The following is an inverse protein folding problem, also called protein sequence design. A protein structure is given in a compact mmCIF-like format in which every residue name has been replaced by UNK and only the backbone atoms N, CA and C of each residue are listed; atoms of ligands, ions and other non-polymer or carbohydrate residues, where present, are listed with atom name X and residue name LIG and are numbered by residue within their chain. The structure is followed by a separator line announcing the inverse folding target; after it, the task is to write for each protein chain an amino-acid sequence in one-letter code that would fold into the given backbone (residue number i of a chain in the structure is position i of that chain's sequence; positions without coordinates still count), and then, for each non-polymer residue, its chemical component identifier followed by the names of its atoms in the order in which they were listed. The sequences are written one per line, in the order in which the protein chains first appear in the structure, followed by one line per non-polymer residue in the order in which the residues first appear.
data_IF_038659476871
#
_entry.id   IF_038659476871
#
_cell.length_a   1.000
_cell.length_b   1.000
_cell.length_c   1.000
_cell.angle_alpha   90.00
_cell.angle_beta   90.00
_cell.angle_gamma   90.00
#
_symmetry.space_group_name_H-M   'P 1'
#
loop_
_entity.id
_entity.type
_entity.pdbx_description
1 polymer ?
#
# COMPACT_ATOMS: atom_id res chain seq x y z
N UNK A 1 1.43 27.32 -9.69
CA UNK A 1 1.82 26.87 -8.17
C UNK A 1 3.55 27.37 -7.95
N UNK A 2 3.11 28.36 -6.66
CA UNK A 2 4.83 28.86 -6.64
C UNK A 2 5.71 27.43 -5.86
N UNK A 3 6.08 26.85 -6.18
CA UNK A 3 7.04 25.57 -5.67
C UNK A 3 8.66 26.28 -5.03
N UNK A 4 8.58 25.87 -4.24
CA UNK A 4 9.79 26.28 -3.43
C UNK A 4 10.73 25.29 -3.06
N UNK A 5 12.02 25.54 -2.60
CA UNK A 5 13.39 24.80 -2.92
C UNK A 5 12.86 23.68 -1.13
N UNK A 6 13.03 22.21 -1.50
CA UNK A 6 13.01 21.34 -0.55
C UNK A 6 11.37 21.04 -0.08
N UNK A 7 10.64 21.58 -1.16
CA UNK A 7 9.40 21.17 -2.04
C UNK A 7 9.41 19.90 -2.31
N UNK A 8 8.64 19.01 -1.11
CA UNK A 8 8.36 17.10 -2.16
C UNK A 8 7.67 17.39 -3.46
N UNK A 9 8.22 16.29 -4.40
CA UNK A 9 8.27 16.82 -5.92
C UNK A 9 7.57 15.22 -5.87
N UNK A 10 5.70 14.54 -6.52
CA UNK A 10 5.65 13.49 -6.85
C UNK A 10 5.66 13.46 -8.92
N UNK A 11 6.90 13.28 -8.95
CA UNK A 11 6.75 13.06 -10.48
C UNK A 11 6.82 11.92 -10.97
N UNK A 12 7.11 10.68 -10.04
CA UNK A 12 7.09 9.07 -10.62
C UNK A 12 6.26 8.19 -10.22
N UNK A 13 5.45 8.96 -9.90
CA UNK A 13 4.05 7.53 -10.16
C UNK A 13 2.68 8.19 -10.85
N UNK A 14 2.75 6.75 -11.61
CA UNK A 14 1.14 6.67 -12.16
C UNK A 14 0.59 5.58 -11.77
N UNK A 15 -0.34 6.06 -10.92
CA UNK A 15 -1.61 4.83 -10.37
C UNK A 15 -2.50 4.61 -11.62
N UNK A 16 -2.90 2.90 -11.54
CA UNK A 16 -3.41 2.95 -12.61
C UNK A 16 -4.90 2.14 -11.56
N UNK A 17 -6.45 2.24 -12.37
CA UNK A 17 -7.39 2.06 -11.57
C UNK A 17 -7.49 0.06 -12.07
N UNK A 18 -7.23 -0.34 -11.15
CA UNK A 18 -7.33 -1.65 -11.62
C UNK A 18 -8.61 -3.05 -12.26
N UNK A 19 -9.51 -2.96 -10.47
CA UNK A 19 -10.78 -3.32 -10.39
C UNK A 19 -11.22 -2.30 -9.36
N UNK A 20 -12.84 -2.12 -9.97
CA UNK A 20 -13.82 -1.50 -8.98
C UNK A 20 -15.00 -2.60 -8.96
N UNK A 21 -15.57 -1.91 -7.36
CA UNK A 21 -16.60 -2.68 -7.50
C UNK A 21 -18.23 -2.42 -8.10
N UNK A 22 -17.64 -1.34 -8.42
CA UNK A 22 -18.92 -0.57 -9.22
C UNK A 22 -18.94 -1.11 -10.74
N UNK A 23 -17.97 -1.68 -11.11
CA UNK A 23 -17.98 -2.75 -12.59
C UNK A 23 -19.33 -3.54 -12.36
N UNK A 24 -19.66 -3.97 -13.85
CA UNK A 24 -20.06 -5.33 -14.08
C UNK A 24 -19.38 -6.03 -13.94
N UNK A 25 -20.13 -7.58 -13.79
CA UNK A 25 -19.38 -8.56 -13.27
C UNK A 25 -18.86 -9.19 -14.63
N UNK A 26 -19.30 -8.81 -16.06
CA UNK A 26 -18.55 -9.20 -17.21
C UNK A 26 -17.51 -8.12 -17.23
N UNK A 27 -17.42 -6.64 -16.84
CA UNK A 27 -16.43 -6.14 -17.00
C UNK A 27 -14.92 -6.26 -15.94
N UNK A 28 -15.13 -7.16 -14.62
CA UNK A 28 -14.68 -7.42 -13.47
C UNK A 28 -13.98 -8.61 -14.00
N UNK A 29 -14.62 -9.97 -14.49
CA UNK A 29 -14.43 -10.44 -15.21
C UNK A 29 -12.98 -10.46 -16.03
N UNK A 30 -13.49 -9.75 -17.10
CA UNK A 30 -12.34 -8.87 -18.16
C UNK A 30 -11.00 -7.82 -17.66
N UNK A 31 -11.21 -7.71 -16.54
CA UNK A 31 -10.42 -6.69 -16.01
C UNK A 31 -9.06 -7.85 -15.09
N UNK A 32 -9.74 -8.55 -14.19
CA UNK A 32 -8.92 -9.70 -13.93
C UNK A 32 -8.62 -10.62 -14.83
N UNK A 33 -8.71 -10.98 -16.12
CA UNK A 33 -8.31 -11.77 -17.12
C UNK A 33 -6.69 -10.78 -17.69
N UNK A 34 -7.03 -9.40 -17.94
CA UNK A 34 -6.19 -8.60 -18.40
C UNK A 34 -4.95 -8.71 -17.15
N UNK A 35 -5.44 -8.45 -15.89
CA UNK A 35 -4.51 -8.32 -15.22
C UNK A 35 -3.71 -9.39 -15.16
N UNK A 36 -4.28 -10.55 -14.90
CA UNK A 36 -3.61 -11.94 -15.13
C UNK A 36 -2.69 -11.92 -16.30
N UNK A 37 -2.95 -11.71 -17.44
CA UNK A 37 -2.37 -11.99 -18.50
C UNK A 37 -1.09 -10.58 -18.12
N UNK A 38 -1.07 -9.54 -17.81
CA UNK A 38 0.12 -8.72 -17.91
C UNK A 38 1.08 -9.33 -16.74
N UNK A 39 0.28 -10.18 -15.56
CA UNK A 39 1.16 -10.81 -14.56
C UNK A 39 2.42 -12.03 -15.19
N UNK A 40 1.44 -12.52 -16.39
CA UNK A 40 2.21 -13.44 -16.89
C UNK A 40 3.83 -13.30 -17.79
N UNK A 41 2.73 -11.90 -18.76
CA UNK A 41 3.84 -11.35 -19.89
C UNK A 41 5.02 -10.24 -19.13
N UNK A 42 5.23 -10.03 -18.18
CA UNK A 42 6.25 -9.46 -17.76
C UNK A 42 7.09 -9.59 -17.95
N UNK A 43 7.67 -10.70 -17.73
CA UNK A 43 8.57 -11.63 -17.80
C UNK A 43 9.74 -11.59 -19.26
N UNK A 44 8.46 -11.33 -20.09
CA UNK A 44 8.83 -11.25 -21.54
C UNK A 44 8.72 -10.53 -22.94
N UNK A 45 8.07 -9.52 -22.50
CA UNK A 45 7.52 -8.36 -23.23
C UNK A 45 7.04 -7.00 -22.17
N UNK A 46 7.23 -6.20 -22.34
CA UNK A 46 6.84 -4.61 -21.40
C UNK A 46 5.40 -4.72 -22.63
N UNK A 47 4.08 -4.73 -21.89
CA UNK A 47 2.78 -4.86 -22.19
C UNK A 47 2.71 -3.86 -22.27
N UNK A 48 2.79 -2.44 -21.58
CA UNK A 48 2.97 -1.05 -21.78
C UNK A 48 3.76 -0.22 -21.08
N UNK A 49 4.21 0.57 -21.54
CA UNK A 49 5.48 1.98 -20.98
C UNK A 49 4.82 1.92 -19.54
N UNK A 50 3.32 1.62 -19.30
CA UNK A 50 2.47 2.15 -18.06
C UNK A 50 2.89 1.34 -16.96
N UNK A 51 2.98 -0.05 -17.28
CA UNK A 51 3.38 -1.13 -16.76
C UNK A 51 4.70 -1.75 -16.65
N UNK A 52 5.72 -0.74 -16.88
CA UNK A 52 7.29 -0.81 -16.08
C UNK A 52 7.37 -1.49 -15.09
N UNK A 53 7.65 -2.93 -14.84
CA UNK A 53 8.50 -3.12 -13.19
C UNK A 53 9.75 -2.31 -13.22
N UNK A 54 10.03 -2.02 -11.53
CA UNK A 54 11.05 -1.65 -11.60
C UNK A 54 11.19 -0.88 -10.32
N UNK A 55 11.31 -0.73 -9.05
CA UNK A 55 11.38 0.00 -8.05
C UNK A 55 9.76 -0.01 -7.32
N UNK A 56 9.76 0.37 -5.87
CA UNK A 56 8.69 0.09 -5.71
C UNK A 56 8.21 1.64 -4.53
N UNK A 57 7.53 1.92 -5.61
CA UNK A 57 7.27 3.77 -5.70
C UNK A 57 6.19 3.94 -4.23
N UNK A 58 6.58 3.03 -2.89
CA UNK A 58 5.19 3.36 -1.89
C UNK A 58 5.58 4.80 -0.88
N UNK A 59 6.56 5.30 -1.10
CA UNK A 59 5.99 6.64 -0.49
C UNK A 59 5.71 7.50 -1.47
N UNK A 60 6.08 7.64 -2.57
CA UNK A 60 4.83 8.31 -3.72
C UNK A 60 3.57 7.62 -3.96
N UNK A 61 3.46 6.61 -3.74
CA UNK A 61 1.96 6.18 -4.07
C UNK A 61 0.85 6.53 -2.38
N UNK A 62 1.39 6.55 -1.57
CA UNK A 62 1.29 6.78 -0.15
C UNK A 62 0.66 8.60 0.02
N UNK A 63 1.67 9.23 -0.45
CA UNK A 63 1.02 11.08 -0.90
C UNK A 63 -0.18 10.90 -1.64
N UNK A 64 -0.31 10.33 -2.80
CA UNK A 64 -1.94 10.48 -3.40
C UNK A 64 -2.96 10.16 -2.47
N UNK A 65 -2.67 8.73 -1.72
CA UNK A 65 -3.96 8.47 -0.62
C UNK A 65 -5.01 8.90 -0.26
N UNK A 66 -4.83 10.55 0.46
CA UNK A 66 -5.91 11.25 0.44
C UNK A 66 -6.79 11.75 -0.76
N UNK A 67 -6.27 11.76 -1.94
CA UNK A 67 -7.52 12.25 -2.87
C UNK A 67 -7.69 11.16 -3.52
N UNK A 68 -7.65 9.94 -2.96
CA UNK A 68 -8.34 8.58 -3.75
C UNK A 68 -9.16 8.19 -3.31
N UNK A 69 -9.01 8.74 -1.52
CA UNK A 69 -10.16 8.33 -0.20
C UNK A 69 -11.19 9.59 -0.58
N UNK A 70 -10.90 10.85 -1.23
CA UNK A 70 -11.62 11.79 -0.69
C UNK A 70 -12.91 11.05 -2.49
N UNK A 71 -12.13 10.94 -3.49
CA UNK A 71 -12.64 10.81 -4.57
C UNK A 71 -13.95 9.45 -4.43
N UNK A 72 -13.20 8.19 -3.45
CA UNK A 72 -14.14 7.18 -3.40
C UNK A 72 -14.93 7.26 -2.20
N UNK A 73 -14.94 7.99 -1.44
CA UNK A 73 -15.99 8.73 -0.55
C UNK A 73 -17.39 9.29 -1.19
N UNK A 74 -16.77 10.41 -2.14
CA UNK A 74 -17.80 11.24 -3.49
C UNK A 74 -18.64 10.56 -3.78
N UNK A 75 -17.77 9.42 -4.48
CA UNK A 75 -19.03 8.40 -5.54
C UNK A 75 -19.20 7.23 -4.62
N UNK A 76 -18.84 7.36 -3.58
CA UNK A 76 -19.96 5.57 -2.67
C UNK A 76 -20.21 6.04 -1.45
N UNK A 77 -20.32 7.44 -1.27
CA UNK A 77 -20.84 7.86 0.39
C UNK A 77 -21.01 6.90 1.24
N UNK A 78 -19.65 6.34 1.15
CA UNK A 78 -18.82 5.58 2.04
C UNK A 78 -18.67 6.22 3.57
N UNK A 79 -19.54 5.24 4.90
CA UNK A 79 -19.29 6.16 6.00
C UNK A 79 -18.35 5.85 7.10
N UNK A 80 -17.28 4.70 6.50
CA UNK A 80 -16.37 3.57 6.75
C UNK A 80 -15.72 3.36 5.61
N UNK A 81 -14.15 3.90 5.73
CA UNK A 81 -13.27 3.66 4.89
C UNK A 81 -12.26 3.16 5.11
N UNK A 82 -11.06 2.23 4.64
CA UNK A 82 -10.52 1.21 5.02
C UNK A 82 -9.11 1.64 4.06
N UNK A 83 -8.06 1.40 3.89
CA UNK A 83 -6.80 1.63 3.14
C UNK A 83 -5.99 0.59 3.67
N UNK A 84 -6.14 -0.39 2.29
CA UNK A 84 -4.99 -1.48 2.80
C UNK A 84 -3.56 -1.25 1.35
N UNK A 85 -2.88 -1.04 1.90
CA UNK A 85 -1.45 -1.61 1.28
C UNK A 85 -0.92 -2.64 1.15
N UNK A 86 -0.40 -3.31 -0.04
CA UNK A 86 0.34 -4.23 -0.36
C UNK A 86 1.55 -3.90 -1.38
N UNK A 87 2.52 -4.52 0.10
CA UNK A 87 3.54 -4.30 -1.38
C UNK A 87 4.75 -5.55 -0.80
N UNK A 88 5.67 -5.80 -1.97
CA UNK A 88 6.96 -6.92 -1.17
C UNK A 88 8.28 -6.31 -1.42
N UNK A 89 7.96 -4.88 -1.45
CA UNK A 89 9.47 -4.05 -1.70
C UNK A 89 9.56 -3.24 -0.83
N UNK A 90 10.95 -2.25 -0.33
CA UNK A 90 10.93 -1.08 0.58
C UNK A 90 10.60 -0.10 -0.71
N UNK A 91 10.08 1.27 0.06
CA UNK A 91 10.08 2.30 -1.08
C UNK A 91 10.68 2.66 -1.34
N UNK A 92 10.75 3.45 -2.82
CA UNK A 92 12.23 3.79 -3.36
C UNK A 92 12.01 5.16 -2.55
N UNK A 93 12.66 5.93 -3.07
CA UNK A 93 13.49 7.43 -2.24
C UNK A 93 12.26 8.64 -3.05
N UNK A 94 11.74 9.82 -2.07
CA UNK A 94 11.06 10.62 -2.95
C UNK A 94 11.74 11.56 -3.18
N UNK A 95 11.35 12.16 -4.29
CA UNK A 95 11.53 13.41 -4.94
C UNK A 95 11.78 14.62 -4.54
N UNK A 96 12.73 15.63 -4.35
CA UNK A 96 11.94 16.90 -3.91
C UNK A 96 12.78 18.22 -4.75
N UNK A 97 12.27 19.07 -4.81
CA UNK A 97 12.89 20.35 -5.60
C UNK A 97 13.91 20.84 -4.90
N UNK A 98 15.46 20.75 -6.19
CA UNK A 98 16.64 21.22 -5.22
C UNK A 98 17.09 22.55 -6.69
N UNK A 99 17.73 23.46 -6.43
CA UNK A 99 18.48 24.64 -7.38
C UNK A 99 19.56 23.40 -8.12
N UNK A 100 18.86 23.70 -9.40
CA UNK A 100 20.02 23.42 -10.38
C UNK A 100 20.40 24.48 -11.35
N UNK A 101 21.51 23.74 -11.90
CA UNK A 101 21.75 24.80 -13.55
C UNK A 101 21.98 24.11 -14.44
N UNK A 102 21.67 25.34 -15.48
CA UNK A 102 21.34 24.78 -16.91
C UNK A 102 22.81 24.88 -17.69
N UNK A 103 23.45 24.11 -18.50
CA UNK A 103 24.86 24.66 -19.06
C UNK A 103 24.92 26.11 -18.99
N UNK A 104 24.08 26.51 -19.63
CA UNK A 104 24.07 28.42 -20.06
C UNK A 104 24.29 29.24 -18.18
N UNK A 105 24.56 28.32 -17.29
CA UNK A 105 24.38 28.65 -15.91
C UNK A 105 23.25 29.36 -15.53
N UNK A 106 22.15 29.40 -16.04
CA UNK A 106 21.02 29.85 -15.35
C UNK A 106 19.77 28.48 -14.28
N UNK A 107 19.75 29.30 -12.67
CA UNK A 107 19.45 28.51 -12.23
C UNK A 107 17.82 28.01 -12.32
N UNK A 108 17.44 26.91 -12.32
CA UNK A 108 16.23 26.44 -11.90
C UNK A 108 15.43 25.49 -10.56
N UNK A 109 14.92 25.28 -10.46
CA UNK A 109 14.37 24.09 -9.46
C UNK A 109 13.96 23.10 -10.01
N UNK A 110 14.88 21.92 -10.18
CA UNK A 110 14.56 20.25 -10.09
C UNK A 110 14.38 19.98 -9.42
N UNK A 111 13.81 18.29 -9.79
CA UNK A 111 13.71 17.47 -9.44
C UNK A 111 15.12 16.29 -9.09
N UNK A 112 15.25 16.09 -7.27
CA UNK A 112 15.98 15.36 -7.18
C UNK A 112 15.76 14.71 -6.39
N UNK A 113 16.79 13.19 -6.30
CA UNK A 113 16.27 12.63 -4.47
C UNK A 113 16.37 13.05 -3.21
N UNK A 114 15.82 12.36 -2.31
CA UNK A 114 15.88 13.08 -0.93
C UNK A 114 16.43 11.67 -0.04
N UNK A 115 17.75 11.52 -0.67
CA UNK A 115 18.74 10.55 0.18
C UNK A 115 18.82 10.98 1.62
N UNK A 116 18.82 11.57 2.16
CA UNK A 116 19.64 12.32 3.35
C UNK A 116 19.30 13.69 3.27
N UNK A 117 18.28 14.33 2.82
CA UNK A 117 17.05 15.37 3.14
C UNK A 117 15.91 15.74 3.49
N UNK A 118 15.70 15.95 4.39
CA UNK A 118 14.49 16.17 4.80
C UNK A 118 13.43 17.21 3.70
N UNK A 119 12.27 17.15 3.69
CA UNK A 119 11.76 17.10 2.48
C UNK A 119 10.66 18.06 3.19
N UNK A 120 9.86 18.91 2.70
CA UNK A 120 8.77 19.35 2.99
C UNK A 120 7.40 19.09 2.14
N UNK A 121 6.62 18.41 2.88
CA UNK A 121 5.20 18.24 2.32
C UNK A 121 4.12 19.15 2.66
N UNK A 122 3.83 20.05 1.18
CA UNK A 122 2.29 21.26 1.32
C UNK A 122 1.46 20.22 0.90
N UNK A 123 0.06 20.13 1.72
CA UNK A 123 -0.99 19.39 1.52
C UNK A 123 -1.94 20.72 1.64
N UNK A 124 -2.89 21.12 1.84
CA UNK A 124 -4.25 21.85 1.97
C UNK A 124 -3.72 22.98 3.09
N UNK A 125 -2.98 23.67 2.46
CA UNK A 125 -2.20 24.95 3.20
C UNK A 125 -1.72 24.81 4.48
N UNK A 126 -1.34 23.43 5.04
CA UNK A 126 -0.51 22.91 5.94
C UNK A 126 1.12 22.24 5.63
N UNK A 127 1.77 22.63 6.23
CA UNK A 127 3.22 22.27 5.90
C UNK A 127 3.48 21.14 6.87
N UNK A 128 4.19 19.63 6.09
CA UNK A 128 4.48 18.67 7.36
C UNK A 128 6.14 18.56 6.55
N UNK A 129 6.82 18.31 7.09
CA UNK A 129 8.12 17.71 7.40
C UNK A 129 8.42 15.94 7.35
N UNK A 130 8.67 15.50 5.91
CA UNK A 130 9.22 14.01 5.92
C UNK A 130 10.20 13.78 5.79
N UNK A 131 10.78 13.46 6.83
CA UNK A 131 12.51 12.83 7.18
C UNK A 131 12.97 11.92 5.69
N UNK A 132 14.27 11.94 5.78
CA UNK A 132 14.73 11.29 4.73
C UNK A 132 15.00 9.50 5.27
N UNK A 133 15.37 9.05 4.33
CA UNK A 133 15.45 7.31 4.68
C UNK A 133 16.34 7.05 5.83
N UNK A 134 15.92 6.28 6.74
CA UNK A 134 15.35 5.15 6.50
C UNK A 134 13.73 5.01 7.08
N UNK A 135 13.52 6.51 7.69
CA UNK A 135 12.49 7.32 8.27
C UNK A 135 11.26 7.82 7.76
N UNK A 136 11.36 7.82 5.93
CA UNK A 136 10.39 8.60 4.76
C UNK A 136 9.13 7.94 5.10
N UNK A 137 8.69 6.67 4.98
CA UNK A 137 8.02 5.57 4.85
C UNK A 137 7.11 5.92 6.27
N UNK A 138 7.79 6.28 7.21
CA UNK A 138 7.19 6.15 8.39
C UNK A 138 6.38 7.89 8.60
N UNK A 139 7.47 8.53 8.12
CA UNK A 139 6.63 10.33 8.48
C UNK A 139 5.50 10.11 7.84
N UNK A 140 5.57 9.52 6.13
CA UNK A 140 4.18 9.66 5.13
C UNK A 140 3.24 9.04 6.01
N UNK A 141 3.07 8.26 6.69
CA UNK A 141 2.45 7.24 7.17
C UNK A 141 1.67 8.24 8.60
N UNK A 142 2.52 8.32 9.41
CA UNK A 142 2.28 9.24 10.05
C UNK A 142 1.19 10.95 9.64
N UNK A 143 1.69 11.50 8.76
CA UNK A 143 0.98 12.33 7.95
C UNK A 143 -0.34 11.74 7.38
N UNK A 144 -0.14 10.77 6.77
CA UNK A 144 -1.54 10.14 6.14
C UNK A 144 -2.44 10.22 7.39
N UNK A 145 -1.75 9.64 8.60
CA UNK A 145 -2.90 9.43 9.91
C UNK A 145 -3.35 10.80 10.48
N UNK A 146 -2.65 11.79 10.33
CA UNK A 146 -2.87 12.86 10.67
C UNK A 146 -4.22 13.66 9.91
N UNK A 147 -4.13 13.30 8.11
CA UNK A 147 -4.81 14.02 7.58
C UNK A 147 -6.60 12.71 7.39
N UNK A 148 -6.11 11.56 7.72
CA UNK A 148 -7.24 10.37 7.55
C UNK A 148 -7.46 10.36 8.71
N UNK A 149 -8.24 10.79 10.10
CA UNK A 149 -8.25 10.18 11.09
C UNK A 149 -9.10 9.16 11.66
N UNK A 150 -10.38 8.90 10.87
CA UNK A 150 -11.76 8.39 10.49
C UNK A 150 -11.26 7.09 9.25
N UNK A 151 -9.99 6.76 8.58
CA UNK A 151 -9.59 5.95 7.86
C UNK A 151 -8.59 4.46 8.66
N UNK A 152 -9.20 3.68 8.47
CA UNK A 152 -8.35 2.58 8.92
C UNK A 152 -7.13 2.17 8.06
N UNK A 153 -5.99 2.24 8.22
CA UNK A 153 -4.69 2.49 7.22
C UNK A 153 -3.93 0.61 7.82
N UNK A 154 -3.88 0.03 6.61
CA UNK A 154 -3.12 -1.23 6.74
C UNK A 154 -1.93 -1.61 5.84
N UNK A 155 -0.77 -1.93 6.12
CA UNK A 155 -0.09 -2.31 5.01
C UNK A 155 -0.13 -4.35 5.41
N UNK A 156 0.30 -4.37 4.14
CA UNK A 156 0.88 -6.22 4.17
C UNK A 156 1.65 -6.11 3.50
N UNK A 157 2.71 -6.46 3.92
CA UNK A 157 4.36 -6.72 3.10
C UNK A 157 4.13 -8.27 2.92
N UNK A 158 4.27 -8.80 1.42
CA UNK A 158 4.91 -10.15 0.57
C UNK A 158 6.23 -10.21 0.56
N UNK A 159 6.52 -11.52 1.58
CA UNK A 159 8.03 -11.60 1.29
C UNK A 159 8.53 -12.70 2.44
N UNK A 160 9.75 -13.59 1.71
CA UNK A 160 10.21 -14.29 3.07
C UNK A 160 10.86 -13.77 3.90
N UNK A 161 11.26 -14.60 5.37
CA UNK A 161 11.36 -14.18 6.74
C UNK A 161 12.36 -13.28 6.46
N UNK A 162 13.80 -13.55 5.65
CA UNK A 162 14.96 -12.48 5.34
C UNK A 162 14.36 -11.24 5.06
N UNK A 163 13.63 -10.98 4.01
CA UNK A 163 13.57 -9.40 3.52
C UNK A 163 11.82 -9.00 3.98
N UNK A 164 11.43 -9.86 4.95
CA UNK A 164 9.85 -9.69 5.96
C UNK A 164 10.73 -8.78 7.42
N UNK A 165 11.73 -9.78 7.55
CA UNK A 165 12.42 -8.90 8.78
C UNK A 165 12.72 -7.43 8.45
N UNK A 166 13.63 -7.82 7.49
CA UNK A 166 14.47 -6.43 7.12
C UNK A 166 13.53 -5.44 7.09
N UNK A 167 12.37 -5.59 6.31
CA UNK A 167 11.24 -4.95 6.42
C UNK A 167 10.88 -4.36 7.34
N UNK A 168 10.43 -5.15 9.07
CA UNK A 168 9.94 -4.57 9.92
C UNK A 168 10.79 -3.97 10.79
N UNK A 169 12.48 -4.48 10.53
CA UNK A 169 13.13 -3.91 11.54
C UNK A 169 13.78 -2.17 11.15
N UNK A 170 13.09 -2.02 9.73
CA UNK A 170 12.95 -0.73 9.36
C UNK A 170 12.07 0.41 9.96
N UNK A 171 11.20 -0.41 10.66
CA UNK A 171 10.12 0.67 11.66
C UNK A 171 10.50 0.61 13.15
N UNK A 172 11.49 -0.30 13.46
CA UNK A 172 12.24 -0.23 14.88
C UNK A 172 11.72 -1.59 15.34
N UNK A 173 10.66 -2.26 14.69
CA UNK A 173 10.09 -3.95 15.20
C UNK A 173 10.98 -4.63 15.23
N UNK A 174 10.92 -5.75 15.86
CA UNK A 174 11.72 -7.15 15.26
C UNK A 174 10.59 -8.02 14.90
N UNK A 175 10.63 -9.29 14.08
CA UNK A 175 9.90 -9.78 14.00
C UNK A 175 10.12 -11.70 14.55
N UNK A 176 9.51 -12.37 15.13
CA UNK A 176 9.51 -13.20 16.16
C UNK A 176 9.45 -14.26 14.57
N UNK A 177 10.80 -15.08 14.20
CA UNK A 177 11.07 -15.74 13.34
C UNK A 177 9.99 -17.15 13.59
N UNK A 178 10.03 -17.80 14.76
CA UNK A 178 9.44 -18.81 14.88
C UNK A 178 7.50 -18.37 14.76
N UNK A 179 7.30 -17.55 15.21
CA UNK A 179 5.76 -17.26 14.99
C UNK A 179 5.39 -17.17 13.60
N UNK A 180 6.60 -16.33 12.67
CA UNK A 180 6.63 -16.49 11.48
C UNK A 180 6.68 -17.87 10.49
N UNK A 181 7.69 -18.79 10.91
CA UNK A 181 7.45 -20.03 10.17
C UNK A 181 6.50 -21.18 10.65
N UNK A 182 5.83 -21.04 11.69
CA UNK A 182 4.86 -21.34 12.33
C UNK A 182 3.61 -21.40 11.65
N UNK A 183 3.29 -19.87 11.32
CA UNK A 183 1.98 -19.34 10.86
C UNK A 183 2.36 -19.24 9.42
N UNK A 184 3.26 -18.77 8.69
CA UNK A 184 3.41 -18.13 7.26
C UNK A 184 3.32 -16.45 7.34
N UNK A 185 2.68 -15.78 8.93
CA UNK A 185 2.58 -14.74 8.51
C UNK A 185 2.62 -14.32 9.68
N UNK A 186 3.09 -12.94 10.03
CA UNK A 186 3.58 -12.12 11.57
C UNK A 186 2.34 -10.73 11.47
N UNK A 187 2.23 -10.68 12.37
CA UNK A 187 0.93 -9.38 12.70
C UNK A 187 1.49 -8.42 13.83
N UNK A 188 1.93 -7.04 13.62
CA UNK A 188 2.43 -6.19 14.38
C UNK A 188 1.34 -5.15 14.53
N UNK A 189 1.50 -4.19 15.20
CA UNK A 189 1.44 -2.55 15.22
C UNK A 189 3.15 -1.91 15.64
N UNK A 190 3.02 -0.59 14.56
CA UNK A 190 4.23 -0.04 15.13
C UNK A 190 3.81 1.66 14.89
N UNK A 191 4.72 1.96 15.42
CA UNK A 191 4.34 3.84 15.43
C UNK A 191 4.06 4.24 14.02
N UNK A 192 5.07 3.68 13.02
CA UNK A 192 4.29 3.99 11.36
C UNK A 192 2.66 3.65 11.25
N UNK A 193 2.80 2.00 11.08
CA UNK A 193 1.53 1.38 10.53
C UNK A 193 0.59 0.82 12.07
N UNK A 194 -0.50 1.36 11.58
CA UNK A 194 -1.63 0.68 12.94
C UNK A 194 -1.40 -0.66 12.50
N UNK A 195 -1.60 -1.05 11.49
CA UNK A 195 -1.46 -2.68 11.43
C UNK A 195 -0.24 -2.73 10.20
N UNK A 196 0.86 -3.51 10.62
CA UNK A 196 1.61 -4.30 9.95
C UNK A 196 1.97 -5.88 9.78
N UNK A 197 0.66 -6.32 8.71
CA UNK A 197 1.74 -7.78 8.15
C UNK A 197 2.40 -8.01 7.38
N UNK A 198 2.95 -9.19 7.67
CA UNK A 198 3.49 -9.93 6.79
C UNK A 198 3.52 -10.98 6.63
N UNK A 199 3.64 -11.62 5.06
CA UNK A 199 2.69 -12.66 4.53
C UNK A 199 4.03 -13.75 3.79
N UNK A 200 4.24 -15.03 4.08
CA UNK A 200 5.47 -15.15 3.03
C UNK A 200 4.09 -16.24 2.05
N UNK A 201 4.28 -15.59 0.84
CA UNK A 201 3.05 -16.17 -0.54
C UNK A 201 3.48 -17.56 -0.75
N UNK A 202 4.65 -18.07 -0.18
CA UNK A 202 4.85 -19.65 -0.74
C UNK A 202 4.29 -20.29 0.52
N UNK A 203 3.02 -20.19 1.40
CA UNK A 203 2.10 -20.68 2.17
C UNK A 203 0.89 -20.72 1.90
N UNK A 204 0.73 -19.45 0.74
CA UNK A 204 -1.14 -20.13 0.39
C UNK A 204 -0.78 -21.01 -0.38
N UNK A 205 -1.52 -21.82 0.00
CA UNK A 205 -1.68 -23.12 -1.10
C UNK A 205 -3.00 -23.01 -1.46
N UNK A 206 -2.98 -23.33 -2.97
CA UNK A 206 -4.35 -23.30 -4.26
C UNK A 206 -5.41 -23.51 -3.25
N UNK A 207 -5.74 -23.99 -2.22
CA UNK A 207 -6.85 -24.70 -1.94
C UNK A 207 -8.13 -23.47 -1.53
N UNK A 208 -8.77 -22.78 -2.37
CA UNK A 208 -10.01 -21.95 -2.29
C UNK A 208 -10.70 -22.89 -1.53
N UNK A 209 -10.54 -22.34 -0.25
CA UNK A 209 -12.01 -22.56 0.55
C UNK A 209 -12.52 -20.87 -0.19
N UNK A 210 -13.26 -21.60 -0.55
CA UNK A 210 -14.23 -20.41 -1.16
C UNK A 210 -15.28 -20.14 -0.26
N UNK A 211 -15.41 -18.76 0.06
CA UNK A 211 -16.44 -17.75 0.95
C UNK A 211 -17.99 -18.13 0.00
N UNK A 212 -18.04 -19.52 0.20
CA UNK A 212 -19.83 -19.42 -0.70
C UNK A 212 -20.68 -18.82 0.08
N UNK A 213 -20.74 -17.81 -0.01
CA UNK A 213 -21.89 -16.46 0.23
C UNK A 213 -22.74 -16.28 -1.10
N UNK A 214 -24.44 -16.80 -1.29
CA UNK A 214 -25.00 -16.27 -2.44
C UNK A 214 -25.66 -14.61 -2.45
N UNK A 215 -25.41 -14.70 -3.27
CA UNK A 215 -25.79 -13.00 -3.96
C UNK A 215 -27.15 -12.89 -2.73
N UNK A 216 -27.49 -11.63 -2.17
CA UNK A 216 -28.62 -11.65 -1.18
C UNK A 216 -28.12 -12.30 0.32
N UNK A 217 -27.14 -13.10 0.45
CA UNK A 217 -26.92 -13.34 1.75
C UNK A 217 -27.21 -12.51 3.22
N UNK A 218 -27.48 -12.62 4.30
CA UNK A 218 -28.09 -11.68 5.15
C UNK A 218 -26.73 -11.76 6.05
N UNK A 219 -26.47 -10.57 6.60
CA UNK A 219 -25.32 -10.14 7.44
C UNK A 219 -24.77 -11.42 8.91
N UNK A 220 -25.98 -12.41 8.87
CA UNK A 220 -25.68 -13.71 10.01
C UNK A 220 -25.27 -14.66 9.11
N UNK A 221 -25.85 -14.41 7.70
CA UNK A 221 -24.98 -15.68 7.01
C UNK A 221 -23.75 -15.49 6.64
N UNK A 222 -23.50 -14.07 5.89
CA UNK A 222 -21.90 -13.99 5.99
C UNK A 222 -21.20 -14.10 6.84
N UNK A 223 -21.25 -14.04 8.26
CA UNK A 223 -21.05 -14.33 9.52
C UNK A 223 -20.96 -15.63 9.80
N UNK A 224 -21.69 -16.29 9.29
CA UNK A 224 -21.33 -17.85 9.62
C UNK A 224 -20.64 -18.46 8.87
N UNK A 225 -20.82 -17.94 7.78
CA UNK A 225 -19.97 -18.28 5.72
C UNK A 225 -18.32 -17.93 6.67
N UNK A 226 -17.84 -16.94 7.24
CA UNK A 226 -16.89 -16.30 7.39
C UNK A 226 -16.36 -16.98 8.46
N UNK A 227 -17.37 -17.25 9.56
CA UNK A 227 -16.79 -18.19 10.87
C UNK A 227 -16.26 -19.71 10.35
N UNK A 228 -17.13 -20.19 9.59
CA UNK A 228 -16.47 -21.44 8.68
C UNK A 228 -15.38 -21.46 8.17
N UNK A 229 -15.19 -20.12 7.35
CA UNK A 229 -13.50 -20.02 6.83
C UNK A 229 -12.79 -19.58 7.83
N UNK A 230 -12.76 -19.14 8.92
CA UNK A 230 -11.96 -19.01 9.54
C UNK A 230 -11.57 -20.20 10.50
N UNK A 231 -12.24 -20.91 10.98
CA UNK A 231 -12.36 -22.33 11.33
C UNK A 231 -10.69 -23.50 10.35
N UNK A 232 -10.96 -23.48 8.83
CA UNK A 232 -9.96 -24.05 8.17
C UNK A 232 -8.42 -23.55 9.10
N UNK A 233 -7.32 -24.43 8.93
CA UNK A 233 -6.22 -23.62 9.25
C UNK A 233 -5.15 -23.11 8.65
N UNK A 234 -5.71 -22.36 7.55
CA UNK A 234 -4.86 -21.48 7.28
C UNK A 234 -4.37 -19.86 7.25
N UNK A 235 -3.17 -19.73 6.97
CA UNK A 235 -2.37 -18.67 7.22
C UNK A 235 -3.10 -17.14 6.98
N UNK A 236 -4.10 -17.37 5.67
CA UNK A 236 -5.15 -15.94 5.23
C UNK A 236 -5.81 -16.01 6.64
N UNK A 237 -5.70 -17.08 8.06
CA UNK A 237 -7.36 -16.67 8.66
C UNK A 237 -6.60 -15.76 9.77
N UNK A 238 -5.30 -15.89 10.48
CA UNK A 238 -4.49 -14.83 10.91
C UNK A 238 -4.41 -13.09 10.49
N UNK A 239 -4.62 -13.27 9.62
CA UNK A 239 -4.52 -11.94 8.63
C UNK A 239 -6.14 -11.53 8.48
N UNK A 240 -7.25 -12.07 8.07
CA UNK A 240 -7.97 -11.66 7.87
C UNK A 240 -8.99 -11.54 9.48
N UNK A 241 -8.79 -12.35 10.18
CA UNK A 241 -9.13 -12.27 11.66
C UNK A 241 -8.58 -10.88 12.07
N UNK A 242 -7.52 -10.38 12.32
CA UNK A 242 -6.77 -9.23 12.63
C UNK A 242 -7.50 -7.93 11.76
N UNK A 243 -7.35 -8.24 10.44
CA UNK A 243 -8.27 -7.13 9.57
C UNK A 243 -9.43 -7.08 10.01
N UNK A 244 -10.48 -7.65 9.94
CA UNK A 244 -11.81 -7.91 10.49
C UNK A 244 -11.76 -7.10 12.11
N UNK A 245 -11.15 -7.60 13.13
CA UNK A 245 -10.91 -6.63 14.14
C UNK A 245 -11.34 -4.94 14.10
N UNK A 246 -10.51 -4.58 12.96
CA UNK A 246 -10.04 -3.51 12.56
C UNK A 246 -11.24 -2.43 12.36
N UNK A 247 -11.92 -3.18 11.50
CA UNK A 247 -13.60 -3.20 10.44
C UNK A 247 -15.01 -3.15 11.32
N UNK A 248 -14.59 -3.95 12.36
CA UNK A 248 -15.64 -3.93 13.23
C UNK A 248 -15.75 -2.72 14.38
#
# INVERSE_FOLDING_TARGET
KNVKKYDLCNTAVSLMHVLTSDAKAKQIDKDIYHLWCSAMMTTHVPFSPHLRMGGTPLDNALLIVPEIIKEFRNRTNAQKVSFVCITDGESAPVYYYAPRRTYDGKEYLGATYAHWNTVMLRHNGKVSKIESRPDSTASIVQWLKSELTDVSITNLFLGKFAKSSSYIKSFGENMDEKVFRKNGCYVTTSKSWPLLGVINPSNFSDTTDELAVDDGATKTQIKAALNKMLKTKNSSKLILTQLIHQFA
#
